data_IF_793522920826
#
_entry.id   IF_793522920826
#
_cell.length_a   1.000
_cell.length_b   1.000
_cell.length_c   1.000
_cell.angle_alpha   90.00
_cell.angle_beta   90.00
_cell.angle_gamma   90.00
#
_symmetry.space_group_name_H-M   'P 1'
#
loop_
_entity.id
_entity.type
_entity.pdbx_description
1 polymer ?
#
# COMPACT_ATOMS: atom_id res chain seq x y z
N UNK A 1 -31.21 -19.45 25.94
CA UNK A 1 -29.60 -20.40 26.10
C UNK A 1 -28.77 -19.96 25.11
N UNK A 2 -28.41 -18.90 25.79
CA UNK A 2 -27.11 -18.53 25.10
C UNK A 2 -26.52 -18.91 24.81
N UNK A 3 -25.80 -18.87 23.46
CA UNK A 3 -24.69 -20.02 22.76
C UNK A 3 -23.48 -18.95 23.08
N UNK A 4 -22.84 -19.02 24.30
CA UNK A 4 -21.64 -18.37 24.00
C UNK A 4 -20.72 -18.77 23.98
N UNK A 5 -20.63 -20.58 22.89
CA UNK A 5 -19.68 -20.82 22.55
C UNK A 5 -19.54 -20.44 20.60
N UNK A 6 -20.10 -19.45 19.92
CA UNK A 6 -20.19 -18.70 18.60
C UNK A 6 -19.78 -17.63 18.68
N UNK A 7 -19.14 -17.25 17.94
CA UNK A 7 -17.91 -16.14 17.38
C UNK A 7 -18.88 -15.00 17.41
N UNK A 8 -18.87 -13.78 17.88
CA UNK A 8 -19.63 -12.84 17.78
C UNK A 8 -21.16 -12.69 17.91
N UNK A 9 -21.74 -14.06 18.84
CA UNK A 9 -22.98 -14.16 19.25
C UNK A 9 -24.20 -14.83 17.91
N UNK A 10 -23.08 -15.28 17.04
CA UNK A 10 -23.57 -15.38 15.97
C UNK A 10 -23.50 -14.67 14.78
N UNK A 11 -23.61 -13.55 15.18
CA UNK A 11 -23.64 -12.89 13.70
C UNK A 11 -22.72 -13.10 12.41
N UNK A 12 -23.45 -12.75 11.51
CA UNK A 12 -21.81 -12.91 10.26
C UNK A 12 -21.15 -11.40 10.00
N UNK A 13 -20.11 -11.96 10.24
CA UNK A 13 -18.95 -11.03 10.13
C UNK A 13 -18.29 -10.88 8.54
N UNK A 14 -18.31 -10.05 7.79
CA UNK A 14 -17.58 -9.92 6.62
C UNK A 14 -16.20 -9.00 6.82
N UNK A 15 -15.09 -9.53 5.83
CA UNK A 15 -13.75 -8.54 6.37
C UNK A 15 -13.81 -8.36 4.80
N UNK A 16 -13.07 -7.12 4.62
CA UNK A 16 -12.63 -7.18 3.12
C UNK A 16 -11.67 -5.72 3.29
N UNK A 17 -10.68 -6.43 2.93
CA UNK A 17 -8.83 -5.95 2.96
C UNK A 17 -7.84 -6.58 1.97
N UNK A 18 -7.02 -5.96 1.19
CA UNK A 18 -5.80 -6.47 0.75
C UNK A 18 -4.51 -6.81 1.78
N UNK A 19 -4.41 -8.62 2.39
CA UNK A 19 -3.44 -8.48 2.63
C UNK A 19 -1.90 -8.65 2.10
N UNK A 20 -2.05 -8.24 0.90
CA UNK A 20 -0.79 -7.39 0.38
C UNK A 20 -0.47 -6.31 0.65
N UNK A 21 -1.41 -4.87 1.65
CA UNK A 21 -0.83 -4.09 1.90
C UNK A 21 0.13 -3.81 3.33
N UNK A 22 0.57 -3.08 3.67
CA UNK A 22 1.50 -3.04 5.50
C UNK A 22 1.15 -3.88 6.11
N UNK A 23 1.84 -4.29 7.12
CA UNK A 23 1.45 -4.87 7.93
C UNK A 23 0.89 -4.07 9.28
N UNK A 24 -0.25 -4.50 10.36
CA UNK A 24 0.04 -3.59 11.68
C UNK A 24 0.92 -3.49 12.08
N UNK A 25 0.80 -1.97 12.52
CA UNK A 25 1.97 -1.12 13.30
C UNK A 25 1.69 -1.21 14.67
N UNK A 26 2.62 -1.97 15.24
CA UNK A 26 3.25 -2.50 16.87
C UNK A 26 4.46 -1.21 17.02
N UNK A 27 3.64 -0.78 17.83
CA UNK A 27 4.47 0.81 18.06
C UNK A 27 5.63 0.25 19.46
N UNK A 28 6.50 0.12 18.63
CA UNK A 28 8.36 -0.24 19.56
C UNK A 28 8.03 -1.98 20.00
N UNK A 29 7.32 -2.83 18.89
CA UNK A 29 6.98 -4.27 18.77
C UNK A 29 8.17 -4.72 17.81
N UNK A 30 8.57 -6.14 18.76
CA UNK A 30 9.40 -6.54 17.72
C UNK A 30 8.93 -7.23 16.47
N UNK A 31 8.93 -7.46 15.40
CA UNK A 31 8.71 -8.42 14.21
C UNK A 31 8.14 -9.51 14.16
N UNK A 32 8.25 -10.49 14.99
CA UNK A 32 6.97 -11.30 15.68
C UNK A 32 5.73 -10.96 16.41
N UNK A 33 6.18 -9.78 16.86
CA UNK A 33 4.56 -9.19 17.67
C UNK A 33 4.17 -8.12 16.38
N UNK A 34 4.82 -7.76 15.43
CA UNK A 34 3.82 -7.57 14.71
C UNK A 34 3.11 -8.58 13.72
N UNK A 35 3.82 -9.78 13.47
CA UNK A 35 2.80 -11.27 12.58
C UNK A 35 2.16 -11.27 13.53
N UNK A 36 2.02 -11.47 15.11
CA UNK A 36 1.12 -11.92 15.71
C UNK A 36 -0.06 -10.79 15.93
N UNK A 37 -0.25 -9.88 15.39
CA UNK A 37 -1.24 -8.55 15.33
C UNK A 37 -1.92 -9.12 14.15
N UNK A 38 -1.36 -9.98 13.33
CA UNK A 38 -2.02 -10.12 12.10
C UNK A 38 -3.33 -10.88 11.87
N UNK A 39 -4.07 -10.54 11.12
CA UNK A 39 -5.68 -11.05 11.18
C UNK A 39 -5.79 -13.25 11.25
N UNK A 40 -4.69 -13.10 10.07
CA UNK A 40 -4.12 -14.63 9.95
C UNK A 40 -3.15 -15.16 11.03
N UNK A 41 -2.95 -14.74 11.87
CA UNK A 41 -2.55 -15.31 12.97
C UNK A 41 -3.69 -15.66 14.33
N UNK A 42 -4.72 -15.09 13.95
CA UNK A 42 -5.86 -15.53 14.88
C UNK A 42 -6.48 -16.29 15.02
N UNK A 43 -6.69 -17.38 16.34
CA UNK A 43 -7.45 -18.33 16.55
C UNK A 43 -8.63 -18.60 15.68
N UNK A 44 -9.28 -17.01 15.36
CA UNK A 44 -10.54 -17.31 13.90
C UNK A 44 -10.27 -17.42 12.97
N UNK A 45 -9.01 -16.82 12.35
CA UNK A 45 -8.92 -17.12 11.06
C UNK A 45 -9.19 -18.50 10.18
N UNK A 46 -9.18 -19.72 10.43
CA UNK A 46 -9.61 -20.88 10.35
C UNK A 46 -10.97 -21.24 10.22
N UNK A 47 -12.44 -20.06 10.50
CA UNK A 47 -13.05 -20.18 11.18
C UNK A 47 -14.20 -19.09 9.26
N UNK A 48 -12.99 -18.53 9.02
CA UNK A 48 -13.58 -17.86 7.99
C UNK A 48 -13.22 -18.10 6.55
N UNK A 49 -14.21 -18.11 5.69
CA UNK A 49 -14.82 -19.01 4.57
C UNK A 49 -13.52 -17.63 3.76
N UNK A 50 -12.61 -17.92 2.78
CA UNK A 50 -11.91 -16.83 1.71
C UNK A 50 -12.50 -16.60 0.54
N UNK A 51 -12.50 -15.73 0.34
CA UNK A 51 -13.18 -14.96 -1.07
C UNK A 51 -12.04 -14.18 -1.79
N UNK A 52 -12.03 -14.52 -2.97
CA UNK A 52 -10.92 -13.75 -3.85
C UNK A 52 -11.56 -12.91 -4.79
N UNK A 53 -11.53 -11.98 -4.64
CA UNK A 53 -11.85 -10.70 -5.98
C UNK A 53 -10.32 -10.60 -6.76
N UNK A 54 -10.92 -11.20 -8.23
CA UNK A 54 -9.97 -11.81 -9.07
C UNK A 54 -9.95 -10.80 -10.30
N UNK A 55 -10.89 -9.78 -10.68
CA UNK A 55 -11.09 -8.88 -11.63
C UNK A 55 -10.73 -7.54 -11.42
N UNK A 56 -9.62 -6.67 -11.59
CA UNK A 56 -9.09 -5.46 -11.59
C UNK A 56 -10.01 -4.35 -12.53
N UNK A 57 -11.55 -4.74 -12.02
CA UNK A 57 -12.05 -3.44 -12.55
C UNK A 57 -11.16 -1.63 -13.16
N UNK A 58 -10.52 -1.36 -11.95
CA UNK A 58 -9.76 -0.18 -12.42
C UNK A 58 -9.46 -0.38 -14.14
N UNK A 59 -8.86 -1.15 -14.21
CA UNK A 59 -7.78 -2.00 -15.57
C UNK A 59 -9.07 -1.98 -16.09
N UNK A 60 -10.07 -2.48 -16.27
CA UNK A 60 -11.40 -3.01 -17.23
C UNK A 60 -11.52 -1.51 -17.62
N UNK A 61 -11.38 -0.33 -16.92
CA UNK A 61 -12.76 0.73 -16.93
C UNK A 61 -11.65 1.59 -17.80
N UNK A 62 -10.42 1.32 -18.43
CA UNK A 62 -9.19 2.21 -19.36
C UNK A 62 -10.04 2.43 -20.46
N UNK A 63 -10.46 3.27 -20.49
CA UNK A 63 -10.87 4.00 -21.67
C UNK A 63 -10.64 4.97 -22.73
N UNK A 64 -8.99 5.06 -22.70
CA UNK A 64 -8.17 6.34 -23.52
C UNK A 64 -6.80 5.16 -24.01
N UNK A 65 -6.59 5.44 -25.70
CA UNK A 65 -5.95 4.57 -26.11
C UNK A 65 -4.66 4.74 -25.53
N UNK A 66 -3.76 5.31 -24.92
CA UNK A 66 -2.67 5.13 -23.92
C UNK A 66 -2.49 4.76 -23.01
N UNK A 67 -3.38 4.56 -22.27
CA UNK A 67 -3.97 4.12 -20.68
C UNK A 67 -4.24 2.71 -20.67
N UNK A 68 -4.72 2.12 -22.36
CA UNK A 68 -5.25 0.88 -22.16
C UNK A 68 -3.71 0.10 -22.13
N UNK A 69 -3.30 0.19 -22.61
CA UNK A 69 -1.82 -0.23 -22.79
C UNK A 69 -0.37 -0.46 -21.18
N UNK A 70 -0.29 0.50 -20.77
CA UNK A 70 0.67 0.84 -19.51
C UNK A 70 -0.31 0.19 -18.15
N UNK A 71 -1.97 0.64 -18.15
CA UNK A 71 -2.47 -0.04 -16.68
C UNK A 71 -2.24 -1.49 -16.28
N UNK A 72 -2.47 -1.96 -17.40
CA UNK A 72 -2.39 -3.60 -17.36
C UNK A 72 -1.21 -3.80 -17.03
N UNK A 73 -0.07 -3.45 -17.14
CA UNK A 73 1.50 -3.55 -17.08
C UNK A 73 2.07 -3.72 -16.06
N UNK A 74 1.12 -1.97 -15.25
CA UNK A 74 1.31 -1.57 -13.87
C UNK A 74 0.26 -2.27 -12.79
N UNK A 75 -0.72 -2.80 -13.31
CA UNK A 75 -1.22 -3.86 -12.21
C UNK A 75 -0.69 -4.83 -12.16
N UNK A 76 -0.03 -5.51 -13.30
CA UNK A 76 0.95 -7.00 -12.96
C UNK A 76 1.77 -6.50 -11.96
N UNK A 77 2.42 -5.49 -12.64
CA UNK A 77 3.66 -5.27 -11.44
C UNK A 77 3.62 -5.15 -10.10
N UNK A 78 2.78 -4.84 -10.06
CA UNK A 78 1.79 -4.02 -8.36
C UNK A 78 1.75 -5.74 -7.98
N UNK A 79 0.81 -6.60 -8.59
CA UNK A 79 0.02 -7.97 -8.30
C UNK A 79 1.95 -8.91 -7.66
N UNK A 80 2.73 -8.58 -8.73
CA UNK A 80 4.30 -9.13 -8.33
C UNK A 80 4.81 -8.47 -7.17
N UNK A 81 4.79 -7.49 -6.65
CA UNK A 81 5.55 -7.11 -5.86
C UNK A 81 4.87 -7.24 -4.71
N UNK A 82 3.41 -7.24 -4.31
CA UNK A 82 2.41 -7.37 -3.15
C UNK A 82 2.47 -9.08 -2.92
N UNK A 83 2.71 -10.02 -4.39
CA UNK A 83 2.77 -11.23 -3.80
C UNK A 83 4.13 -11.89 -3.55
N UNK A 84 5.26 -10.98 -3.25
CA UNK A 84 6.88 -11.66 -3.22
C UNK A 84 7.27 -12.25 -3.98
N UNK A 85 6.70 -12.12 -5.74
CA UNK A 85 7.09 -13.05 -6.66
C UNK A 85 8.07 -12.14 -7.70
N UNK A 86 8.09 -10.56 -7.35
CA UNK A 86 9.13 -9.73 -8.28
C UNK A 86 10.79 -9.91 -8.06
N UNK A 87 11.50 -9.90 -8.86
CA UNK A 87 12.61 -9.97 -8.54
C UNK A 87 13.16 -8.96 -7.57
N UNK A 88 13.67 -9.09 -6.37
CA UNK A 88 14.79 -8.37 -5.61
C UNK A 88 15.70 -7.97 -6.76
N UNK A 89 16.83 -6.41 -6.04
CA UNK A 89 18.16 -6.55 -7.10
C UNK A 89 18.68 -5.90 -5.53
N UNK A 90 19.92 -6.99 -5.79
CA UNK A 90 21.28 -6.72 -4.28
C UNK A 90 21.06 -5.75 -4.33
N UNK A 91 22.00 -5.25 -5.53
CA UNK A 91 22.87 -3.82 -5.76
C UNK A 91 22.03 -2.46 -5.31
N UNK A 92 20.71 -2.86 -4.94
CA UNK A 92 19.93 -1.64 -4.20
C UNK A 92 20.07 -1.98 -2.57
N UNK A 93 20.26 -2.98 -2.07
CA UNK A 93 20.32 -3.33 -0.95
C UNK A 93 19.49 -4.35 -0.58
N UNK A 94 19.23 -5.36 0.37
CA UNK A 94 18.61 -6.83 0.85
C UNK A 94 16.86 -6.01 0.58
N UNK A 95 16.19 -6.80 0.18
CA UNK A 95 14.74 -6.92 -0.33
C UNK A 95 14.27 -5.55 -1.26
N UNK A 96 15.09 -4.97 -1.48
CA UNK A 96 14.75 -3.82 -2.20
C UNK A 96 14.64 -4.37 -3.82
N UNK A 97 13.57 -3.55 -4.49
CA UNK A 97 13.29 -3.95 -6.13
C UNK A 97 13.43 -1.86 -6.88
N UNK A 98 13.75 -2.31 -8.07
CA UNK A 98 13.72 -0.94 -9.17
C UNK A 98 12.33 -1.04 -9.39
N UNK A 99 11.87 -0.12 -9.55
CA UNK A 99 10.71 0.51 -10.12
C UNK A 99 11.29 0.84 -11.94
N UNK A 100 10.21 -0.40 -12.56
CA UNK A 100 11.14 0.35 -14.40
C UNK A 100 10.93 1.72 -14.72
N UNK A 101 11.37 2.16 -15.52
CA UNK A 101 11.59 3.51 -15.76
C UNK A 101 10.19 4.15 -16.36
N UNK A 102 9.21 3.16 -17.08
CA UNK A 102 8.31 3.34 -17.93
C UNK A 102 7.14 3.56 -16.43
N UNK A 103 6.99 3.52 -15.37
CA UNK A 103 6.53 3.51 -13.82
C UNK A 103 6.76 4.68 -13.34
N UNK A 104 7.68 5.56 -14.10
CA UNK A 104 8.73 6.60 -13.26
C UNK A 104 8.24 7.78 -13.64
N UNK A 105 7.45 8.98 -12.98
CA UNK A 105 6.98 10.47 -13.39
C UNK A 105 7.66 10.86 -12.63
N UNK A 106 9.11 11.59 -13.85
CA UNK A 106 9.63 12.76 -14.05
C UNK A 106 9.22 13.68 -13.14
N UNK A 107 10.14 13.76 -11.58
CA UNK A 107 9.58 14.99 -10.73
C UNK A 107 10.43 16.34 -11.09
N UNK A 108 9.54 17.35 -11.54
CA UNK A 108 10.64 18.23 -12.13
C UNK A 108 11.66 18.91 -10.91
N UNK A 109 12.51 19.19 -11.41
CA UNK A 109 13.41 19.89 -10.45
C UNK A 109 12.86 21.49 -10.43
N UNK A 110 11.92 22.12 -9.42
CA UNK A 110 12.30 23.41 -9.50
C UNK A 110 13.67 23.60 -8.75
N UNK A 111 14.42 24.62 -9.85
CA UNK A 111 15.64 25.54 -9.51
C UNK A 111 15.44 25.35 -8.10
N UNK A 112 16.45 25.21 -7.08
CA UNK A 112 16.69 25.49 -6.04
C UNK A 112 17.02 27.01 -6.21
N UNK A 113 16.21 27.25 -5.54
CA UNK A 113 16.32 28.97 -5.62
C UNK A 113 18.02 29.05 -4.41
N UNK A 114 18.99 29.42 -4.81
CA UNK A 114 20.01 29.13 -4.77
C UNK A 114 20.44 30.18 -3.34
N UNK A 115 19.97 29.20 -2.26
CA UNK A 115 19.53 29.76 -0.85
C UNK A 115 20.75 28.64 -0.02
N UNK A 116 22.15 28.85 -0.84
CA UNK A 116 23.06 28.54 -0.25
C UNK A 116 23.23 28.01 1.56
N UNK A 117 22.11 27.13 1.35
CA UNK A 117 22.33 25.78 2.71
C UNK A 117 22.87 24.62 2.27
N UNK A 118 24.16 24.49 3.37
CA UNK A 118 24.94 23.40 3.20
C UNK A 118 23.71 21.95 3.50
N UNK A 119 24.59 21.15 2.81
CA UNK A 119 23.72 19.53 2.82
C UNK A 119 23.05 18.95 4.21
N UNK A 120 22.04 19.60 4.82
CA UNK A 120 21.89 19.19 5.81
C UNK A 120 21.62 18.02 5.70
N UNK A 121 22.04 17.27 6.67
CA UNK A 121 22.06 15.76 7.22
C UNK A 121 20.91 14.86 7.99
N UNK A 122 20.05 14.74 6.89
CA UNK A 122 18.62 14.52 7.75
C UNK A 122 18.90 14.07 9.17
N UNK A 123 18.48 14.47 10.02
CA UNK A 123 18.41 14.53 11.33
C UNK A 123 17.51 13.55 12.06
N UNK A 124 17.31 12.61 13.00
CA UNK A 124 16.21 11.64 13.00
C UNK A 124 14.77 12.35 13.39
N UNK A 125 13.86 12.06 12.63
CA UNK A 125 12.59 12.80 12.78
C UNK A 125 12.69 13.84 12.01
N UNK A 126 13.63 13.99 10.91
CA UNK A 126 13.77 15.18 10.00
C UNK A 126 12.52 14.68 8.92
N UNK A 127 11.41 14.94 7.91
CA UNK A 127 11.11 14.55 6.95
C UNK A 127 11.02 15.22 5.84
N UNK A 128 11.98 14.49 4.96
CA UNK A 128 12.74 15.43 3.76
C UNK A 128 11.68 16.22 3.24
N UNK A 129 12.30 17.36 2.30
CA UNK A 129 11.04 18.42 1.98
C UNK A 129 10.04 17.69 0.87
N UNK A 130 10.92 17.15 -0.07
CA UNK A 130 10.35 16.40 -1.36
C UNK A 130 9.09 15.48 -1.12
N UNK A 131 9.50 14.88 0.57
CA UNK A 131 8.18 14.17 1.05
C UNK A 131 7.09 14.69 1.22
N UNK A 132 7.14 15.71 2.07
CA UNK A 132 6.15 16.50 2.56
C UNK A 132 5.36 16.98 0.72
N UNK A 133 6.12 17.98 0.30
CA UNK A 133 5.33 18.01 -1.22
C UNK A 133 4.63 16.82 -1.49
N UNK A 134 5.17 15.58 -2.36
CA UNK A 134 4.46 14.42 -2.46
C UNK A 134 3.08 14.18 -1.58
N UNK A 135 3.67 13.76 -0.72
CA UNK A 135 1.81 13.96 0.39
C UNK A 135 1.19 15.08 0.00
N UNK A 136 1.42 16.07 0.19
CA UNK A 136 0.67 17.71 -0.22
C UNK A 136 0.02 17.45 -1.35
N UNK A 137 0.30 16.79 -2.42
CA UNK A 137 0.17 16.30 -3.83
C UNK A 137 -1.34 15.39 -3.69
N UNK A 138 -0.39 14.31 -2.80
CA UNK A 138 -1.20 13.34 -2.88
C UNK A 138 -3.08 13.17 -2.13
N UNK A 139 -2.71 14.14 -1.08
CA UNK A 139 -3.50 14.72 -0.09
C UNK A 139 -4.56 15.87 -1.11
N UNK A 140 -4.23 16.40 -2.02
CA UNK A 140 -4.97 17.22 -3.06
C UNK A 140 -5.73 16.71 -3.90
N UNK A 141 -5.31 15.03 -4.51
CA UNK A 141 -5.66 14.29 -5.54
C UNK A 141 -6.95 13.58 -4.72
N UNK A 142 -6.75 13.49 -3.53
CA UNK A 142 -7.51 12.25 -2.71
C UNK A 142 -8.79 13.08 -2.11
N UNK A 143 -8.46 14.51 -2.04
CA UNK A 143 -9.58 15.05 -1.50
C UNK A 143 -10.48 15.99 -2.77
N UNK A 144 -9.98 15.46 -4.12
CA UNK A 144 -10.74 15.59 -5.42
C UNK A 144 -11.87 15.37 -5.28
N UNK A 145 -13.28 16.18 -5.58
CA UNK A 145 -14.51 15.19 -5.10
C UNK A 145 -14.72 14.39 -6.24
N UNK A 146 -14.46 14.21 -7.30
CA UNK A 146 -14.06 13.09 -8.89
C UNK A 146 -13.91 11.76 -8.28
N UNK A 147 -13.31 11.22 -7.22
CA UNK A 147 -12.43 9.97 -6.99
C UNK A 147 -12.85 9.20 -5.80
N UNK A 148 -14.03 9.46 -4.43
CA UNK A 148 -14.13 9.14 -3.32
C UNK A 148 -14.56 7.50 -3.72
N UNK A 149 -13.90 7.13 -2.86
CA UNK A 149 -14.50 5.89 -2.73
C UNK A 149 -13.34 5.73 -0.55
N UNK A 150 -14.81 5.74 -0.29
CA UNK A 150 -13.84 5.30 1.31
C UNK A 150 -13.84 3.60 1.79
N UNK A 151 -12.44 3.67 1.41
CA UNK A 151 -12.64 2.01 2.34
C UNK A 151 -11.47 1.85 3.29
N UNK A 152 -12.57 1.44 4.64
CA UNK A 152 -11.60 0.81 5.81
C UNK A 152 -11.00 0.12 5.61
N UNK A 153 -9.54 0.12 5.39
CA UNK A 153 -8.64 -1.16 5.31
C UNK A 153 -8.77 -1.23 6.85
N UNK A 154 -8.79 -2.80 7.05
CA UNK A 154 -8.47 -3.61 8.14
C UNK A 154 -7.64 -4.75 8.17
N UNK A 155 -6.28 -4.26 8.39
CA UNK A 155 -5.12 -5.10 8.54
C UNK A 155 -5.05 -6.15 9.59
#
# INVERSE_FOLDING_TARGET
MDNDDEPFEGKVLVLSGDFRRILPVVVRGAPAQTIDACLKSSTLWPKFQQLHLRDNMRVMSAQNESTVTELPEFSEFLLQVGEGKHKINPALGPGCIKIPKNMLIENPVEELADDGEEEEYIRPGAIPRGLTQMVDEMYADINNPKSRTTSISLT
#
